data_IF_015743041057
#
_entry.id   IF_015743041057
#
_cell.length_a   1.000
_cell.length_b   1.000
_cell.length_c   1.000
_cell.angle_alpha   90.00
_cell.angle_beta   90.00
_cell.angle_gamma   90.00
#
_symmetry.space_group_name_H-M   'P 1'
#
loop_
_entity.id
_entity.type
_entity.pdbx_description
1 polymer ?
#
# COMPACT_ATOMS: atom_id res chain seq x y z
N UNK A 1 -2.71 -1.24 -23.84
CA UNK A 1 -2.24 -0.63 -22.66
C UNK A 1 -3.53 -0.48 -21.39
N UNK A 2 -4.16 0.49 -22.20
CA UNK A 2 -5.65 0.95 -21.43
C UNK A 2 -6.65 0.16 -21.27
N UNK A 3 -6.70 -0.61 -21.94
CA UNK A 3 -7.59 -2.07 -22.73
C UNK A 3 -7.67 -3.13 -21.32
N UNK A 4 -6.21 -3.18 -21.18
CA UNK A 4 -5.83 -4.11 -20.16
C UNK A 4 -6.13 -3.81 -18.74
N UNK A 5 -6.57 -2.87 -18.55
CA UNK A 5 -6.70 -2.10 -17.16
C UNK A 5 -8.81 -1.69 -17.39
N UNK A 6 -9.48 -2.04 -18.38
CA UNK A 6 -10.83 -1.56 -18.16
C UNK A 6 -10.81 -0.26 -18.45
N UNK A 7 -10.05 0.42 -19.20
CA UNK A 7 -10.26 2.03 -19.43
C UNK A 7 -9.24 2.70 -18.52
N UNK A 8 -8.82 3.62 -18.85
CA UNK A 8 -8.19 4.72 -18.40
C UNK A 8 -8.53 5.29 -16.84
N UNK A 9 -9.27 4.68 -16.23
CA UNK A 9 -9.66 5.01 -14.71
C UNK A 9 -9.03 4.21 -14.03
N UNK A 10 -9.00 3.16 -14.29
CA UNK A 10 -8.65 2.23 -13.57
C UNK A 10 -7.34 1.79 -13.74
N UNK A 11 -6.29 2.24 -14.98
CA UNK A 11 -5.01 2.48 -15.11
C UNK A 11 -4.72 3.78 -14.04
N UNK A 12 -5.09 4.77 -14.13
CA UNK A 12 -4.99 6.05 -13.07
C UNK A 12 -4.99 5.71 -11.42
N UNK A 13 -5.89 5.21 -11.37
CA UNK A 13 -6.29 3.77 -9.65
C UNK A 13 -5.46 3.54 -9.46
N UNK A 14 -5.02 2.27 -10.68
CA UNK A 14 -4.02 1.53 -10.54
C UNK A 14 -2.24 2.34 -10.22
N UNK A 15 -2.04 3.14 -10.80
CA UNK A 15 -0.92 4.29 -10.78
C UNK A 15 -1.02 5.19 -9.59
N UNK A 16 -1.64 5.70 -9.00
CA UNK A 16 -2.15 6.48 -8.04
C UNK A 16 -1.64 5.59 -6.06
N UNK A 17 -2.63 4.36 -6.43
CA UNK A 17 -2.01 3.16 -5.72
C UNK A 17 -0.43 2.68 -5.38
N UNK A 18 -0.08 2.07 -6.36
CA UNK A 18 1.17 2.03 -6.33
C UNK A 18 2.45 2.32 -6.34
N UNK A 19 1.96 4.18 -6.64
CA UNK A 19 3.54 5.03 -6.69
C UNK A 19 3.27 5.54 -4.57
N UNK A 20 1.96 5.27 -4.34
CA UNK A 20 1.56 5.65 -2.31
C UNK A 20 2.45 4.56 -2.41
N UNK A 21 2.23 3.58 -2.40
CA UNK A 21 3.19 2.07 -1.93
C UNK A 21 4.66 2.72 -2.30
N UNK A 22 4.95 3.17 -3.44
CA UNK A 22 6.40 2.89 -3.93
C UNK A 22 7.38 4.70 -3.23
N UNK A 23 5.94 5.34 -3.19
CA UNK A 23 6.64 6.61 -2.12
C UNK A 23 6.84 5.79 -0.54
N UNK A 24 6.18 5.24 -0.01
CA UNK A 24 6.10 4.78 1.34
C UNK A 24 7.17 3.73 1.97
N UNK A 25 7.60 3.00 0.59
CA UNK A 25 9.12 2.07 0.74
C UNK A 25 9.93 2.47 0.37
N UNK A 26 10.12 3.46 -0.37
CA UNK A 26 10.91 4.20 -0.56
C UNK A 26 11.67 5.25 0.97
N UNK A 27 10.54 6.01 1.67
CA UNK A 27 10.54 6.66 2.90
C UNK A 27 10.87 5.76 3.53
N UNK A 28 10.11 4.71 4.03
CA UNK A 28 10.91 3.43 5.01
C UNK A 28 12.29 3.00 4.83
N UNK A 29 12.71 2.66 3.60
CA UNK A 29 13.67 1.89 3.36
C UNK A 29 15.52 3.22 3.23
N UNK A 30 14.67 3.79 2.85
CA UNK A 30 15.69 5.09 1.99
C UNK A 30 15.88 6.02 2.81
N UNK A 31 15.02 6.59 3.46
CA UNK A 31 14.75 7.82 4.29
C UNK A 31 14.64 7.62 5.47
N UNK A 32 14.44 5.78 5.96
CA UNK A 32 14.43 5.52 7.65
C UNK A 32 14.22 7.01 8.59
N UNK A 33 15.69 7.49 8.84
CA UNK A 33 15.75 8.37 9.73
C UNK A 33 14.25 9.76 9.94
N UNK A 34 14.21 10.37 8.61
CA UNK A 34 13.26 11.47 8.41
C UNK A 34 12.16 10.42 8.86
N UNK A 35 12.01 9.52 8.43
CA UNK A 35 10.08 8.91 8.70
C UNK A 35 10.04 8.55 10.08
N UNK A 36 11.22 8.14 10.70
CA UNK A 36 11.13 8.17 12.30
C UNK A 36 10.49 9.49 12.85
N UNK A 37 11.80 10.83 12.17
CA UNK A 37 11.14 11.64 13.16
C UNK A 37 9.92 12.34 12.96
N UNK A 38 9.23 11.58 11.85
CA UNK A 38 7.80 12.38 11.47
C UNK A 38 6.91 11.93 12.62
N UNK A 39 6.92 10.74 12.55
CA UNK A 39 6.37 10.02 13.65
C UNK A 39 6.94 10.20 15.40
N UNK A 40 8.16 10.48 15.20
CA UNK A 40 8.60 10.91 17.04
C UNK A 40 8.81 9.01 17.75
N UNK A 41 9.05 8.05 16.37
CA UNK A 41 9.83 7.20 16.99
C UNK A 41 11.38 7.43 17.27
N UNK A 42 12.24 6.48 17.78
CA UNK A 42 13.44 6.70 18.44
C UNK A 42 13.75 5.86 17.12
N UNK A 43 15.46 6.04 17.28
CA UNK A 43 16.23 5.68 16.24
C UNK A 43 16.59 4.08 16.01
N UNK A 44 16.28 3.40 17.42
CA UNK A 44 15.80 1.87 17.13
C UNK A 44 15.48 1.19 16.38
N UNK A 45 13.78 1.86 15.97
CA UNK A 45 13.15 1.21 15.51
C UNK A 45 12.79 1.17 14.20
N UNK A 46 14.31 1.84 13.33
CA UNK A 46 14.53 1.73 11.84
C UNK A 46 14.52 0.29 11.05
N UNK A 47 15.12 -0.57 12.21
CA UNK A 47 15.16 -2.21 11.45
C UNK A 47 13.79 -2.27 11.07
N UNK A 48 12.74 -2.34 12.15
CA UNK A 48 11.24 -2.41 11.76
C UNK A 48 10.71 -1.50 10.92
N UNK A 49 10.99 -0.41 10.63
CA UNK A 49 10.13 -0.03 9.53
C UNK A 49 10.59 0.02 8.18
N UNK A 50 12.32 -0.45 8.12
CA UNK A 50 13.00 -0.69 6.57
C UNK A 50 12.18 -2.21 6.66
N UNK A 51 12.28 -2.82 7.66
CA UNK A 51 11.69 -4.33 7.21
C UNK A 51 9.94 -4.02 6.80
N UNK A 52 8.83 -3.50 7.80
CA UNK A 52 7.89 -3.06 6.83
C UNK A 52 8.09 -2.08 5.51
N UNK A 53 9.13 -1.57 4.87
CA UNK A 53 9.35 -1.29 4.02
C UNK A 53 9.44 -1.89 2.81
N UNK A 54 10.35 -2.41 3.31
CA UNK A 54 10.53 -4.09 2.13
C UNK A 54 9.75 -4.54 1.45
N UNK A 55 8.03 -4.69 2.61
CA UNK A 55 7.30 -5.56 1.83
C UNK A 55 6.62 -4.24 0.89
N UNK A 56 6.42 -3.34 0.86
CA UNK A 56 5.94 -2.08 0.07
C UNK A 56 6.46 -1.80 -1.09
N UNK A 57 7.98 -2.18 -1.25
CA UNK A 57 8.93 -2.32 -2.01
C UNK A 57 8.56 -3.50 -3.23
N UNK A 58 8.79 -4.39 -2.14
CA UNK A 58 8.16 -6.16 -3.09
C UNK A 58 6.52 -5.61 -3.81
N UNK A 59 5.54 -5.55 -3.38
CA UNK A 59 4.54 -4.94 -3.51
C UNK A 59 4.64 -4.25 -4.73
N UNK A 60 5.40 -2.49 -5.02
CA UNK A 60 5.49 -2.01 -5.71
C UNK A 60 5.92 -2.83 -7.40
N UNK A 61 6.98 -3.68 -6.90
CA UNK A 61 7.94 -4.41 -8.06
C UNK A 61 6.94 -5.26 -9.06
N UNK A 62 6.16 -5.82 -7.68
CA UNK A 62 5.11 -7.24 -8.19
C UNK A 62 3.90 -6.48 -8.90
N UNK A 63 3.90 -5.10 -8.84
CA UNK A 63 2.63 -4.13 -9.63
C UNK A 63 3.38 -3.94 -11.10
N UNK A 64 4.53 -3.28 -10.75
CA UNK A 64 4.92 -2.98 -12.48
C UNK A 64 5.47 -4.28 -13.14
N UNK A 65 5.83 -5.03 -12.29
CA UNK A 65 5.27 -7.00 -13.82
C UNK A 65 4.35 -7.16 -13.73
N UNK A 66 3.00 -7.02 -13.05
CA UNK A 66 2.07 -7.84 -13.42
C UNK A 66 0.99 -6.19 -14.32
N UNK A 67 1.35 -5.24 -14.25
CA UNK A 67 1.35 -4.10 -15.16
C UNK A 67 1.37 -4.05 -16.28
N UNK A 68 2.49 -4.08 -16.67
CA UNK A 68 3.68 -3.39 -17.41
C UNK A 68 4.34 -4.43 -18.66
N UNK A 69 4.54 -5.60 -17.80
CA UNK A 69 5.68 -6.83 -18.26
C UNK A 69 5.12 -8.00 -18.59
N UNK A 70 4.30 -8.31 -17.48
CA UNK A 70 3.70 -9.82 -17.69
C UNK A 70 2.77 -9.56 -18.82
N UNK A 71 2.83 -10.70 -20.25
CA UNK A 71 2.49 -11.23 -21.60
C UNK A 71 0.72 -10.54 -20.95
N UNK A 72 0.29 -11.60 -20.20
CA UNK A 72 -1.04 -11.68 -20.30
C UNK A 72 -1.42 -10.77 -19.21
N UNK A 73 -0.62 -9.22 -18.87
CA UNK A 73 -1.34 -8.11 -17.90
C UNK A 73 -1.73 -8.70 -16.43
N UNK A 74 -2.89 -7.91 -16.29
CA UNK A 74 -3.61 -8.75 -15.14
C UNK A 74 -4.29 -9.79 -14.91
N UNK A 75 -4.35 -10.85 -16.15
CA UNK A 75 -5.25 -12.01 -15.96
C UNK A 75 -4.78 -12.77 -15.04
N UNK A 76 -6.08 -13.47 -14.51
CA UNK A 76 -5.71 -14.19 -13.27
C UNK A 76 -4.41 -14.18 -11.85
N UNK A 77 -4.88 -12.64 -12.18
CA UNK A 77 -3.56 -11.99 -10.90
C UNK A 77 -4.65 -11.24 -9.79
N UNK A 78 -5.80 -12.13 -9.35
CA UNK A 78 -6.32 -12.25 -7.82
C UNK A 78 -5.71 -12.20 -6.86
N UNK A 79 -5.11 -12.99 -6.72
CA UNK A 79 -4.28 -13.32 -5.39
C UNK A 79 -3.55 -12.36 -4.90
N UNK A 80 -2.64 -11.73 -6.00
CA UNK A 80 -1.75 -10.57 -5.79
C UNK A 80 -2.79 -9.37 -5.20
N UNK A 81 -3.82 -8.80 -6.06
CA UNK A 81 -4.84 -7.85 -5.88
C UNK A 81 -5.63 -7.84 -4.59
N UNK A 82 -6.20 -9.19 -4.12
CA UNK A 82 -6.37 -9.70 -3.22
C UNK A 82 -5.68 -9.33 -2.02
N UNK A 83 -4.39 -9.88 -1.73
CA UNK A 83 -3.77 -10.02 -0.87
C UNK A 83 -2.99 -8.34 -0.50
N UNK A 84 -2.43 -7.65 -1.78
CA UNK A 84 -2.90 -5.76 -1.65
C UNK A 84 -4.14 -5.25 -0.92
N UNK A 85 -5.70 -5.53 -0.56
CA UNK A 85 -6.45 -5.37 -0.62
C UNK A 85 -6.69 -5.77 0.82
N UNK A 86 -6.52 -6.47 1.26
CA UNK A 86 -6.47 -7.09 2.71
C UNK A 86 -5.11 -6.50 3.55
N UNK A 87 -3.96 -6.42 2.59
CA UNK A 87 -3.06 -5.48 3.71
C UNK A 87 -3.23 -4.40 3.91
N UNK A 88 -3.70 -3.40 2.79
CA UNK A 88 -4.58 -2.11 3.08
C UNK A 88 -5.26 -2.25 4.67
N UNK A 89 -6.24 -2.99 4.24
CA UNK A 89 -7.81 -2.89 5.10
C UNK A 89 -7.34 -3.60 6.14
N UNK A 90 -6.43 -4.65 7.13
CA UNK A 90 -5.68 -5.11 7.84
C UNK A 90 -4.92 -3.28 8.77
N UNK A 91 -3.82 -3.28 7.61
CA UNK A 91 -3.29 -2.12 8.40
C UNK A 91 -4.35 -0.57 8.65
N UNK A 92 -5.05 -0.35 7.91
CA UNK A 92 -6.54 0.50 8.32
C UNK A 92 -6.70 0.25 9.55
N UNK A 93 -7.50 -1.10 10.25
CA UNK A 93 -8.21 -1.50 11.40
C UNK A 93 -6.79 -1.32 12.63
N UNK A 94 -5.81 -1.66 12.11
CA UNK A 94 -4.76 -1.84 13.21
C UNK A 94 -4.14 -0.44 13.30
N UNK A 95 -4.31 0.37 12.39
CA UNK A 95 -3.85 2.04 12.74
C UNK A 95 -4.84 2.62 13.62
N UNK A 96 -6.32 2.00 12.84
CA UNK A 96 -7.51 2.94 14.02
C UNK A 96 -7.58 2.37 15.56
N UNK A 97 -6.72 0.79 15.56
CA UNK A 97 -6.95 0.19 17.13
C UNK A 97 -5.52 1.11 17.77
N UNK A 98 -4.59 1.59 17.10
CA UNK A 98 -3.49 1.72 17.83
C UNK A 98 -3.47 3.37 17.93
N UNK A 99 -4.37 4.00 17.43
CA UNK A 99 -4.61 5.32 17.36
C UNK A 99 -5.56 5.84 18.21
N UNK A 100 -6.59 5.36 17.95
CA UNK A 100 -7.93 5.87 18.78
C UNK A 100 -8.19 5.05 20.12
N UNK A 101 -7.91 3.68 19.93
CA UNK A 101 -8.02 2.65 21.21
C UNK A 101 -7.22 1.56 22.59
N UNK A 102 -5.99 1.48 22.03
CA UNK A 102 -4.90 1.20 22.55
C UNK A 102 -3.40 2.49 22.26
N UNK A 103 -3.51 3.02 23.37
CA UNK A 103 -2.46 4.64 23.03
C UNK A 103 -0.96 4.07 23.12
N UNK A 104 -0.60 2.73 23.11
CA UNK A 104 0.83 2.63 23.97
C UNK A 104 1.91 2.62 22.77
N UNK A 105 2.85 3.15 22.92
CA UNK A 105 3.53 4.37 21.84
C UNK A 105 3.47 5.56 21.40
N UNK A 106 2.07 6.05 22.26
CA UNK A 106 1.89 7.47 21.65
C UNK A 106 3.09 8.63 22.01
N UNK A 107 3.00 9.77 21.11
CA UNK A 107 3.61 10.86 21.35
C UNK A 107 3.17 11.54 20.82
N UNK A 108 4.31 13.01 21.21
CA UNK A 108 3.45 14.34 20.85
C UNK A 108 3.23 14.43 18.99
N UNK A 109 3.54 13.31 18.71
CA UNK A 109 4.18 13.59 17.29
C UNK A 109 2.67 12.28 16.61
N UNK A 110 2.27 11.36 17.40
CA UNK A 110 1.30 10.54 16.48
C UNK A 110 0.05 11.67 16.08
N UNK A 111 0.28 10.69 14.97
CA UNK A 111 -0.80 11.03 13.70
C UNK A 111 -1.67 10.16 13.28
N UNK A 112 -2.91 10.74 12.99
CA UNK A 112 -3.97 10.15 12.37
C UNK A 112 -3.78 9.44 10.36
N UNK A 113 -2.75 10.11 10.15
CA UNK A 113 -1.87 9.52 8.76
C UNK A 113 -2.42 8.25 8.99
N UNK A 114 -1.52 7.49 10.28
CA UNK A 114 -1.46 6.04 10.47
C UNK A 114 -2.85 4.75 10.21
N UNK A 115 -4.33 6.01 9.86
CA UNK A 115 -5.59 5.61 9.96
C UNK A 115 -5.55 6.12 8.44
N UNK A 116 -5.79 6.99 8.13
CA UNK A 116 -6.08 7.89 6.79
C UNK A 116 -5.14 7.33 5.86
N UNK A 117 -4.06 7.19 5.46
CA UNK A 117 -2.92 6.36 4.53
C UNK A 117 -3.91 5.37 4.08
N UNK A 118 -3.64 3.82 4.86
CA UNK A 118 -4.35 2.98 4.70
C UNK A 118 -5.88 2.82 4.19
N UNK A 119 -6.77 3.38 4.93
CA UNK A 119 -8.15 3.73 4.57
C UNK A 119 -7.99 4.16 3.09
N UNK A 120 -7.11 5.50 2.93
CA UNK A 120 -7.37 5.64 1.00
C UNK A 120 -6.88 4.64 0.22
N UNK A 121 -5.64 4.17 0.23
CA UNK A 121 -5.11 2.55 0.09
C UNK A 121 -5.78 1.65 -0.31
N UNK A 122 -6.81 1.31 0.87
CA UNK A 122 -7.99 0.51 0.75
C UNK A 122 -9.30 0.52 -0.21
N UNK A 123 -9.66 2.07 -0.23
CA UNK A 123 -10.48 2.18 -1.27
C UNK A 123 -9.99 1.77 -2.51
N UNK A 124 -9.20 2.82 -3.04
CA UNK A 124 -8.65 2.07 -3.96
C UNK A 124 -8.00 0.66 -4.77
N UNK A 125 -7.25 0.10 -3.68
CA UNK A 125 -7.32 -1.16 -3.98
C UNK A 125 -8.81 -1.95 -3.71
N UNK A 126 -10.02 -1.58 -3.51
CA UNK A 126 -11.20 -2.33 -3.21
C UNK A 126 -11.94 -1.76 -4.63
N UNK A 127 -11.50 -0.53 -5.31
CA UNK A 127 -11.79 -0.11 -6.63
C UNK A 127 -11.13 -0.90 -7.96
N UNK A 128 -9.84 -1.27 -7.43
CA UNK A 128 -9.37 -2.33 -8.67
C UNK A 128 -9.91 -3.69 -8.51
N UNK A 129 -9.69 -3.85 -7.17
CA UNK A 129 -10.78 -5.42 -6.96
C UNK A 129 -11.94 -5.65 -7.81
N UNK A 130 -12.98 -4.75 -7.74
CA UNK A 130 -13.74 -4.15 -8.16
C UNK A 130 -14.18 -4.41 -9.87
N UNK A 131 -13.35 -3.17 -9.97
CA UNK A 131 -13.33 -2.71 -11.84
C UNK A 131 -12.56 -3.60 -12.23
N UNK A 132 -11.67 -4.52 -12.06
CA UNK A 132 -10.81 -5.13 -12.84
C UNK A 132 -11.20 -6.91 -12.94
N UNK A 133 -12.60 -7.04 -12.13
CA UNK A 133 -13.12 -8.81 -11.71
C UNK A 133 -13.27 -9.57 -12.73
N UNK A 134 -13.52 -9.38 -14.16
CA UNK A 134 -13.89 -9.43 -15.05
C UNK A 134 -12.04 -10.40 -15.91
N UNK A 135 -11.30 -9.49 -15.55
CA UNK A 135 -9.28 -9.73 -15.91
C UNK A 135 -8.70 -10.45 -14.68
N UNK A 136 -8.91 -10.11 -13.32
CA UNK A 136 -8.16 -10.81 -12.39
C UNK A 136 -8.90 -12.03 -12.06
N UNK A 137 -10.00 -12.45 -12.02
CA UNK A 137 -10.62 -13.77 -11.33
C UNK A 137 -10.84 -14.61 -12.46
N UNK A 138 -10.63 -14.35 -13.58
CA UNK A 138 -10.84 -15.78 -14.76
C UNK A 138 -9.87 -16.54 -14.46
#
# INVERSE_FOLDING_TARGET
>A
MIEKFNGIIYLAVFLVHFIGFAYYGFRCVFQTQSFLNQYGMHDTGAGIVRFFGSIFIGSTVMAIYVGFIRPNGLEATWAFFNLIFLQNLSAFIVGFYSTKINKLGHTDKTSDEAIYAPLFLTILSAVLCYGLADKIYV
#
